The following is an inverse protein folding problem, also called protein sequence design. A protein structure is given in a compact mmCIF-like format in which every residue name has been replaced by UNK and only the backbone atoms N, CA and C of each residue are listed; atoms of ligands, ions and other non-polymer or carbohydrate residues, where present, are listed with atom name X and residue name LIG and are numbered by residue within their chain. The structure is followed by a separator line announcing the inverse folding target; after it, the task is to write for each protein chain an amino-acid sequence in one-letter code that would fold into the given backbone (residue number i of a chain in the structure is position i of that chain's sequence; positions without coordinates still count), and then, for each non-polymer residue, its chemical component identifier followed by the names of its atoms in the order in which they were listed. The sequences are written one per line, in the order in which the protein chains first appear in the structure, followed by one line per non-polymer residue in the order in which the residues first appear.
data_IF_562156058082
#
_entry.id   IF_562156058082
#
_cell.length_a   1.000
_cell.length_b   1.000
_cell.length_c   1.000
_cell.angle_alpha   90.00
_cell.angle_beta   90.00
_cell.angle_gamma   90.00
#
_symmetry.space_group_name_H-M   'P 1'
#
loop_
_entity.id
_entity.type
_entity.pdbx_description
1 polymer ?
#
# COMPACT_ATOMS: atom_id res chain seq x y z
N UNK A 1 -0.62 -15.22 0.98
CA UNK A 1 -0.75 -14.09 0.62
C UNK A 1 0.08 -12.98 0.47
N UNK A 2 0.07 -12.44 -0.70
CA UNK A 2 1.23 -11.08 -1.42
C UNK A 2 1.04 -10.01 -1.52
N UNK A 3 1.72 -9.14 -1.03
CA UNK A 3 1.74 -7.45 -1.18
C UNK A 3 2.53 -7.29 -2.51
N UNK A 4 1.42 -6.48 -3.31
CA UNK A 4 2.49 -5.89 -4.47
C UNK A 4 2.01 -4.33 -4.11
N UNK A 5 3.07 -3.51 -3.94
CA UNK A 5 3.23 -2.09 -4.07
C UNK A 5 3.60 -1.30 -4.85
N UNK A 6 2.11 -0.76 -5.39
CA UNK A 6 1.88 0.19 -6.29
C UNK A 6 2.43 1.77 -6.35
N UNK A 7 2.93 2.14 -5.03
CA UNK A 7 3.53 3.58 -4.82
C UNK A 7 4.61 3.80 -5.05
N UNK A 8 5.24 4.62 -5.07
CA UNK A 8 6.65 4.88 -5.84
C UNK A 8 8.13 4.75 -4.84
N UNK A 9 7.41 4.07 -3.69
CA UNK A 9 8.34 4.21 -2.21
C UNK A 9 8.26 2.83 -1.76
N UNK A 10 9.17 2.00 -1.34
CA UNK A 10 9.39 1.06 -0.19
C UNK A 10 8.45 0.88 0.75
N UNK A 11 7.49 0.39 1.12
CA UNK A 11 6.59 0.07 2.14
C UNK A 11 6.45 -1.20 2.94
N UNK A 12 6.84 -0.09 4.27
CA UNK A 12 6.70 -1.46 5.54
C UNK A 12 5.63 -1.76 6.16
N UNK A 13 5.71 -3.13 6.34
CA UNK A 13 4.52 -3.86 7.05
C UNK A 13 4.73 -4.47 8.17
N UNK A 14 4.36 -3.83 9.10
CA UNK A 14 4.21 -3.89 10.70
C UNK A 14 2.80 -4.67 11.85
N UNK A 15 3.26 -5.39 12.52
CA UNK A 15 2.32 -5.87 12.96
C UNK A 15 1.84 -4.75 14.30
N UNK A 16 0.45 -4.95 15.17
CA UNK A 16 -0.14 -3.76 15.23
C UNK A 16 0.87 -3.22 16.96
N UNK A 17 1.76 -4.28 17.16
CA UNK A 17 2.48 -3.26 18.57
C UNK A 17 3.60 -2.44 17.77
N UNK A 18 3.80 -2.11 16.31
CA UNK A 18 5.19 -1.39 15.57
C UNK A 18 5.84 -2.14 15.05
N UNK A 19 6.10 -3.80 15.22
CA UNK A 19 7.06 -4.79 14.51
C UNK A 19 7.27 -4.46 13.73
N UNK A 20 8.38 -4.57 12.84
CA UNK A 20 8.09 -4.46 11.24
C UNK A 20 8.40 -6.17 11.03
N UNK A 21 7.53 -6.78 10.09
CA UNK A 21 7.28 -7.79 9.66
C UNK A 21 8.07 -7.96 8.33
N UNK A 22 7.42 -6.80 7.46
CA UNK A 22 8.43 -7.04 5.90
C UNK A 22 8.63 -5.60 5.79
N UNK A 23 8.89 -5.44 4.53
CA UNK A 23 8.83 -3.99 3.11
C UNK A 23 9.08 -4.83 2.03
N UNK A 24 7.77 -4.33 1.40
CA UNK A 24 7.36 -4.07 -0.20
C UNK A 24 8.18 -3.19 -0.88
N UNK A 25 9.21 -3.77 -1.74
CA UNK A 25 9.53 -2.96 -2.44
C UNK A 25 8.63 -2.06 -3.79
N UNK A 26 8.77 -0.89 -4.15
CA UNK A 26 8.54 -0.43 -5.14
C UNK A 26 7.82 -1.47 -6.54
N UNK A 27 6.70 -1.78 -6.83
CA UNK A 27 6.67 -2.39 -8.14
C UNK A 27 7.46 -1.93 -9.58
N UNK A 28 7.08 -0.76 -9.52
CA UNK A 28 8.04 -0.09 -10.84
C UNK A 28 6.72 0.56 -11.14
N UNK A 29 5.05 -0.23 -11.33
CA UNK A 29 3.99 0.37 -11.26
C UNK A 29 3.28 1.26 -10.72
N UNK A 30 3.27 2.24 -10.96
CA UNK A 30 2.61 3.41 -10.15
C UNK A 30 0.74 3.39 -10.72
N UNK A 31 0.03 2.85 -9.63
CA UNK A 31 -1.91 2.87 -9.55
C UNK A 31 -1.50 4.63 -9.55
N UNK A 32 -2.30 4.83 -10.51
CA UNK A 32 -3.55 6.39 -10.18
C UNK A 32 -4.66 6.38 -10.60
N UNK A 33 -5.49 7.10 -9.58
CA UNK A 33 -6.93 7.30 -10.21
C UNK A 33 -6.87 9.04 -10.66
N UNK A 34 -7.58 8.66 -11.49
CA UNK A 34 -8.25 9.84 -12.68
C UNK A 34 -9.83 9.95 -12.14
N UNK A 35 -10.83 10.38 -11.69
CA UNK A 35 -11.92 10.63 -11.55
C UNK A 35 -12.36 9.63 -10.96
N UNK A 36 -13.27 8.73 -11.15
CA UNK A 36 -14.02 7.54 -11.15
C UNK A 36 -12.80 6.21 -11.57
N UNK A 37 -12.10 5.97 -12.25
CA UNK A 37 -11.23 5.64 -13.05
C UNK A 37 -10.13 5.24 -12.72
N UNK A 38 -9.96 4.06 -11.75
CA UNK A 38 -7.97 3.32 -11.46
C UNK A 38 -7.46 2.86 -12.95
N UNK A 39 -6.54 3.88 -12.86
CA UNK A 39 -4.96 3.70 -14.42
C UNK A 39 -4.44 2.99 -13.41
N UNK A 40 -3.89 1.98 -14.30
CA UNK A 40 -2.74 1.09 -14.15
C UNK A 40 -2.84 0.31 -13.14
N UNK A 41 -3.79 0.26 -12.20
CA UNK A 41 -4.10 -0.47 -11.06
C UNK A 41 -4.58 -2.14 -12.22
N UNK A 42 -3.22 -3.25 -11.79
CA UNK A 42 -3.83 -4.49 -12.13
C UNK A 42 -4.85 -4.92 -11.99
N UNK A 43 -5.70 -5.94 -12.52
CA UNK A 43 -6.86 -6.76 -11.95
C UNK A 43 -6.91 -7.38 -10.96
N UNK A 44 -8.07 -7.25 -9.73
CA UNK A 44 -7.65 -8.43 -8.90
C UNK A 44 -7.40 -9.44 -9.01
N UNK A 45 -6.29 -10.24 -8.01
CA UNK A 45 -5.60 -11.67 -8.47
C UNK A 45 -6.17 -12.42 -6.83
N UNK A 46 -6.26 -13.80 -7.40
CA UNK A 46 -6.66 -14.23 -6.11
C UNK A 46 -4.90 -14.73 -4.82
N UNK A 47 -5.29 -14.14 -3.62
CA UNK A 47 -4.22 -14.13 -2.90
C UNK A 47 -3.23 -12.90 -2.88
N UNK A 48 -3.55 -11.74 -3.56
CA UNK A 48 -2.72 -10.62 -3.68
C UNK A 48 -3.35 -9.51 -3.32
N UNK A 49 -2.42 -8.94 -2.48
CA UNK A 49 -2.73 -7.21 -1.91
C UNK A 49 -2.50 -6.39 -2.48
N UNK A 50 -3.05 -5.54 -2.98
CA UNK A 50 -2.28 -4.13 -3.91
C UNK A 50 -2.34 -3.20 -2.79
N UNK A 51 -0.62 -2.40 -2.74
CA UNK A 51 -0.72 -1.48 -1.71
C UNK A 51 -0.72 -0.23 -2.79
N UNK A 52 -1.67 0.82 -2.29
CA UNK A 52 -1.92 1.90 -3.31
C UNK A 52 -2.38 3.20 -2.51
N UNK A 53 -2.01 4.27 -2.83
CA UNK A 53 -2.46 5.82 -2.57
C UNK A 53 -3.78 5.62 -1.92
N UNK A 54 -3.90 6.63 -1.13
CA UNK A 54 -5.57 6.64 -0.65
C UNK A 54 -6.34 6.90 -1.85
N UNK A 55 -5.95 7.86 -2.43
CA UNK A 55 -7.33 8.71 -3.46
C UNK A 55 -7.61 7.18 -4.46
N UNK A 56 -6.71 6.24 -4.18
CA UNK A 56 -7.07 4.80 -5.16
C UNK A 56 -8.00 4.15 -4.51
N UNK A 57 -8.04 3.57 -3.06
CA UNK A 57 -9.16 2.93 -2.28
C UNK A 57 -10.40 4.03 -2.16
N UNK A 58 -10.35 5.23 -2.71
CA UNK A 58 -11.60 6.04 -2.24
C UNK A 58 -12.15 5.86 -2.97
N UNK A 59 -11.75 5.71 -4.92
CA UNK A 59 -12.30 5.94 -5.87
C UNK A 59 -12.74 4.32 -6.18
N UNK A 60 -12.46 3.59 -5.83
CA UNK A 60 -12.72 1.91 -5.54
C UNK A 60 -13.25 1.11 -4.98
N UNK A 61 -14.54 0.36 -5.34
CA UNK A 61 -15.05 -0.82 -4.41
C UNK A 61 -14.36 -1.92 -4.09
N UNK A 62 -12.85 -2.01 -4.79
CA UNK A 62 -12.43 -2.75 -4.46
C UNK A 62 -11.58 -3.33 -3.04
N UNK A 63 -11.96 -4.89 -2.41
CA UNK A 63 -11.58 -5.01 -1.32
C UNK A 63 -9.79 -5.33 -1.01
N UNK A 64 -9.07 -5.99 -2.39
CA UNK A 64 -8.08 -6.12 -2.49
C UNK A 64 -7.13 -5.00 -2.46
N UNK A 65 -7.50 -3.79 -2.21
CA UNK A 65 -6.45 -2.56 -1.81
C UNK A 65 -6.40 -2.23 -0.87
N UNK A 66 -5.31 -1.88 -0.22
CA UNK A 66 -4.85 -1.07 0.97
C UNK A 66 -4.18 0.04 0.73
N UNK A 67 -4.88 0.60 1.30
CA UNK A 67 -3.99 2.73 1.30
C UNK A 67 -3.13 2.12 2.25
N UNK A 68 -2.05 3.02 2.09
CA UNK A 68 -1.13 3.75 3.00
C UNK A 68 -1.63 5.18 3.33
N UNK A 69 -2.29 5.18 4.75
CA UNK A 69 -2.74 6.09 4.97
C UNK A 69 -1.35 6.97 5.71
N UNK A 70 -1.19 8.61 5.44
CA UNK A 70 0.24 8.98 4.96
C UNK A 70 0.23 9.10 6.40
N UNK A 71 -0.59 9.29 7.02
CA UNK A 71 -0.30 9.87 8.83
C UNK A 71 0.91 9.19 9.29
N UNK A 72 1.03 7.78 8.86
CA UNK A 72 2.05 7.42 9.21
C UNK A 72 3.29 6.99 8.17
N UNK A 73 3.42 8.34 7.58
CA UNK A 73 4.88 8.33 7.19
C UNK A 73 5.63 9.22 7.28
N UNK A 74 6.48 8.85 9.30
CA UNK A 74 7.47 9.32 9.83
C UNK A 74 8.56 9.56 8.75
N UNK A 75 8.80 10.79 8.60
CA UNK A 75 10.51 11.10 8.19
C UNK A 75 11.54 10.51 8.51
N UNK A 76 12.29 9.54 8.04
CA UNK A 76 13.12 8.50 8.73
C UNK A 76 14.60 9.96 8.93
N UNK A 77 15.17 9.66 10.30
CA UNK A 77 16.04 10.68 10.52
C UNK A 77 17.27 11.18 9.40
N UNK A 78 17.14 10.24 8.09
CA UNK A 78 17.97 10.23 7.54
C UNK A 78 17.29 10.49 6.04
N UNK A 79 16.59 11.16 5.56
CA UNK A 79 15.54 12.22 4.93
C UNK A 79 14.68 11.60 4.03
N UNK A 80 14.99 10.08 4.36
CA UNK A 80 14.22 9.46 3.10
C UNK A 80 12.76 8.93 3.52
N UNK A 81 11.64 8.84 3.38
CA UNK A 81 10.27 8.98 3.24
C UNK A 81 10.13 7.21 3.49
N UNK A 82 9.35 6.56 4.51
CA UNK A 82 9.22 5.02 5.20
C UNK A 82 8.05 5.55 5.11
N UNK A 83 7.15 4.24 4.77
CA UNK A 83 5.47 4.42 5.18
C UNK A 83 5.44 2.92 5.45
N UNK A 84 4.68 3.36 6.39
CA UNK A 84 4.15 1.96 7.37
C UNK A 84 2.68 1.54 6.95
N UNK A 85 2.43 0.51 6.88
CA UNK A 85 1.02 -0.15 7.04
C UNK A 85 0.93 -0.75 8.05
N UNK A 86 0.00 -0.82 8.52
CA UNK A 86 -0.70 -1.61 9.69
C UNK A 86 -1.75 -2.36 9.13
N UNK A 87 -1.34 -3.66 8.74
CA UNK A 87 -2.49 -4.57 8.32
C UNK A 87 -2.69 -5.95 9.42
N UNK A 88 -4.21 -6.23 9.12
CA UNK A 88 -4.69 -6.44 10.20
C UNK A 88 -5.37 -7.85 9.44
N UNK A 89 -5.06 -9.25 9.46
CA UNK A 89 -6.03 -10.46 9.39
C UNK A 89 -6.28 -10.71 10.23
N UNK A 90 -7.70 -10.57 10.00
CA UNK A 90 -8.88 -11.21 10.97
C UNK A 90 -8.75 -12.75 11.05
N UNK A 91 -8.00 -13.51 11.57
CA UNK A 91 -8.34 -14.78 11.09
C UNK A 91 -9.36 -15.46 11.89
#
# INVERSE_FOLDING_TARGET
MTFLNLTPHPVDVLEEDGTRIDSVPPSGTVGIAAGERLLNVPPPEPGVVYIVLPAITEASDREDLVSIAVEEARRSQRGNVQTHVCYWSAG
#
